data_IF_759938900456
#
_entry.id   IF_759938900456
#
_cell.length_a   1.000
_cell.length_b   1.000
_cell.length_c   1.000
_cell.angle_alpha   90.00
_cell.angle_beta   90.00
_cell.angle_gamma   90.00
#
_symmetry.space_group_name_H-M   'P 1'
#
loop_
_entity.id
_entity.type
_entity.pdbx_description
1 polymer ?
#
# COMPACT_ATOMS: atom_id res chain seq x y z
N UNK A 1 -30.05 -21.35 32.66
CA UNK A 1 -29.87 -20.52 33.96
C UNK A 1 -28.29 -20.10 32.45
N UNK A 2 -28.36 -19.03 31.84
CA UNK A 2 -27.97 -18.77 30.75
C UNK A 2 -27.66 -17.08 31.62
N UNK A 3 -26.50 -17.22 32.33
CA UNK A 3 -26.10 -15.38 32.75
C UNK A 3 -24.67 -15.38 33.12
N UNK A 4 -23.84 -15.91 32.50
CA UNK A 4 -22.23 -15.61 32.81
C UNK A 4 -22.02 -14.89 31.44
N UNK A 5 -22.59 -14.44 30.80
CA UNK A 5 -21.86 -13.16 29.72
C UNK A 5 -22.18 -11.16 30.54
N UNK A 6 -21.45 -11.07 30.03
CA UNK A 6 -20.91 -9.40 30.15
C UNK A 6 -20.47 -9.30 32.07
N UNK A 7 -19.16 -9.06 31.98
CA UNK A 7 -19.22 -7.99 33.09
C UNK A 7 -17.23 -8.22 32.89
N UNK A 8 -17.06 -6.98 31.81
CA UNK A 8 -15.42 -6.49 32.00
C UNK A 8 -14.96 -5.87 30.69
N UNK A 9 -15.79 -5.32 30.17
CA UNK A 9 -15.11 -3.93 29.10
C UNK A 9 -15.38 -2.74 30.11
N UNK A 10 -13.80 -2.27 31.07
CA UNK A 10 -13.61 -1.23 31.61
C UNK A 10 -12.82 -1.85 32.24
N UNK A 11 -11.66 -1.12 31.88
CA UNK A 11 -10.14 -0.41 32.18
C UNK A 11 -9.66 -0.27 31.25
N UNK A 12 -9.53 0.70 29.74
CA UNK A 12 -8.74 1.04 29.32
C UNK A 12 -8.75 2.51 28.40
N UNK A 13 -9.26 3.04 29.38
CA UNK A 13 -9.05 4.40 29.08
C UNK A 13 -9.04 5.64 30.17
N UNK A 14 -7.93 6.16 30.42
CA UNK A 14 -7.57 7.23 31.16
C UNK A 14 -5.84 7.39 30.38
N UNK A 15 -5.71 8.07 29.71
CA UNK A 15 -4.12 8.93 29.64
C UNK A 15 -3.82 9.11 28.51
N UNK A 16 -4.51 10.40 27.90
CA UNK A 16 -4.43 10.97 26.89
C UNK A 16 -4.15 12.63 27.89
N UNK A 17 -3.34 13.27 28.58
CA UNK A 17 -3.03 14.51 28.55
C UNK A 17 -1.32 14.80 28.72
N UNK A 18 -1.12 15.74 28.31
CA UNK A 18 0.20 16.76 28.68
C UNK A 18 1.55 16.25 27.83
N UNK A 19 1.70 16.43 26.51
CA UNK A 19 3.32 17.41 26.22
C UNK A 19 2.85 18.38 24.99
N UNK A 20 2.12 19.80 25.62
CA UNK A 20 1.69 20.51 24.84
C UNK A 20 2.93 21.13 25.44
N UNK A 21 3.89 21.73 24.67
CA UNK A 21 5.30 22.22 24.96
C UNK A 21 5.31 23.14 23.38
N UNK A 22 4.35 24.39 23.64
CA UNK A 22 4.32 25.77 22.53
C UNK A 22 5.46 25.74 22.82
N UNK A 23 6.53 25.72 21.92
CA UNK A 23 8.00 26.52 21.93
C UNK A 23 7.51 27.68 21.00
N UNK A 24 7.08 28.87 21.61
CA UNK A 24 7.15 30.56 20.96
C UNK A 24 8.65 31.33 20.90
N UNK A 25 8.91 30.50 19.70
CA UNK A 25 10.93 30.61 19.52
C UNK A 25 10.21 32.14 18.75
N UNK A 26 10.16 33.44 19.01
CA UNK A 26 10.62 35.08 18.79
C UNK A 26 11.36 35.11 17.94
N UNK A 27 11.97 34.13 16.53
CA UNK A 27 12.62 34.34 15.32
C UNK A 27 12.92 35.79 15.02
N UNK A 28 13.85 36.98 15.39
CA UNK A 28 14.12 37.95 14.98
C UNK A 28 14.62 38.22 14.05
N UNK A 29 13.77 38.40 12.97
CA UNK A 29 14.26 38.37 11.39
C UNK A 29 15.16 39.61 11.01
N UNK A 30 16.20 39.30 11.38
CA UNK A 30 17.40 40.03 10.51
C UNK A 30 16.92 40.32 9.04
N UNK A 31 16.52 41.39 8.07
CA UNK A 31 16.78 41.38 7.03
C UNK A 31 18.13 41.54 6.76
N UNK A 32 18.73 40.99 6.21
CA UNK A 32 19.78 41.29 5.00
C UNK A 32 19.58 42.25 3.95
N UNK A 33 19.30 43.19 3.94
CA UNK A 33 19.15 44.34 2.59
C UNK A 33 20.55 44.28 1.98
N UNK A 34 20.36 43.25 0.76
CA UNK A 34 21.58 43.83 0.21
C UNK A 34 22.17 45.00 -0.38
N UNK A 35 23.34 45.10 -0.26
CA UNK A 35 23.58 46.22 -0.80
C UNK A 35 23.90 46.21 -2.45
N UNK A 36 23.20 46.94 -3.07
CA UNK A 36 23.31 46.79 -4.56
C UNK A 36 24.41 47.05 -5.38
N UNK A 37 25.36 47.82 -4.30
CA UNK A 37 26.82 48.27 -4.76
C UNK A 37 27.73 47.48 -4.92
N UNK A 38 27.77 46.01 -4.46
CA UNK A 38 28.67 45.39 -4.25
C UNK A 38 29.25 44.94 -5.31
N UNK A 39 30.74 45.06 -6.08
CA UNK A 39 30.23 43.82 -7.69
C UNK A 39 30.46 42.23 -6.95
N UNK A 40 29.83 41.98 -7.76
CA UNK A 40 29.77 40.15 -7.35
C UNK A 40 30.91 39.34 -7.95
N UNK A 41 31.65 38.56 -6.81
CA UNK A 41 33.09 38.30 -7.39
C UNK A 41 32.42 37.61 -8.34
N UNK A 42 33.45 38.08 -9.65
CA UNK A 42 33.13 36.49 -10.96
C UNK A 42 33.61 34.99 -10.24
N UNK A 43 32.61 34.12 -10.09
CA UNK A 43 32.54 32.67 -9.37
C UNK A 43 33.35 32.51 -10.63
N UNK A 44 34.40 31.91 -10.63
CA UNK A 44 34.41 31.02 -11.81
C UNK A 44 34.49 29.64 -11.16
N UNK A 45 33.07 29.25 -12.07
CA UNK A 45 32.59 27.69 -11.99
C UNK A 45 33.85 26.82 -11.84
N UNK A 46 33.36 26.50 -10.61
CA UNK A 46 34.49 25.12 -10.41
C UNK A 46 33.96 24.09 -11.43
N UNK A 47 35.24 23.20 -11.93
CA UNK A 47 35.20 22.06 -13.29
C UNK A 47 34.04 20.95 -12.23
N UNK A 48 33.29 21.04 -11.24
CA UNK A 48 32.72 20.24 -10.69
C UNK A 48 31.04 21.00 -10.70
N UNK A 49 31.40 22.35 -11.58
CA UNK A 49 30.03 23.12 -11.61
C UNK A 49 29.57 22.75 -12.40
N UNK A 50 30.74 22.80 -13.86
CA UNK A 50 30.69 22.66 -15.24
C UNK A 50 29.70 21.14 -15.45
N UNK A 51 30.43 20.21 -14.77
CA UNK A 51 29.95 19.05 -14.54
C UNK A 51 28.91 18.61 -14.23
N UNK A 52 27.95 19.40 -12.88
CA UNK A 52 26.44 19.59 -12.76
C UNK A 52 25.91 20.42 -13.92
N UNK A 53 26.54 21.19 -14.44
CA UNK A 53 25.50 21.60 -15.54
C UNK A 53 25.37 20.52 -16.56
N UNK A 54 26.13 19.84 -17.29
CA UNK A 54 26.20 18.54 -18.07
C UNK A 54 25.10 17.71 -17.10
N UNK A 55 25.09 17.16 -16.31
CA UNK A 55 23.95 16.08 -15.72
C UNK A 55 23.11 16.94 -15.60
N UNK A 56 22.83 18.34 -15.65
CA UNK A 56 21.60 18.84 -15.68
C UNK A 56 20.51 18.74 -17.54
N UNK A 57 21.82 19.23 -18.18
CA UNK A 57 21.30 18.74 -19.58
C UNK A 57 21.21 17.82 -19.95
N UNK A 58 20.06 16.99 -19.47
CA UNK A 58 19.82 15.68 -19.54
C UNK A 58 19.02 15.42 -20.93
N UNK A 59 20.00 14.66 -22.28
CA UNK A 59 19.40 14.47 -23.48
C UNK A 59 18.26 13.69 -23.76
N UNK A 60 17.53 12.76 -22.53
CA UNK A 60 16.78 11.64 -22.87
C UNK A 60 15.49 12.60 -22.97
N UNK A 61 14.45 11.91 -24.38
CA UNK A 61 13.04 12.27 -24.56
C UNK A 61 12.24 11.84 -23.01
N UNK A 62 11.66 13.46 -23.15
CA UNK A 62 10.48 13.07 -22.20
C UNK A 62 10.07 12.03 -21.63
N UNK A 63 9.66 10.93 -22.44
CA UNK A 63 8.87 9.86 -22.59
C UNK A 63 9.66 8.72 -21.59
N UNK A 64 10.83 9.15 -21.57
CA UNK A 64 11.32 7.71 -21.04
C UNK A 64 11.86 8.11 -19.88
N UNK A 65 11.73 9.56 -18.80
CA UNK A 65 11.25 9.11 -17.40
C UNK A 65 10.07 8.91 -16.96
N UNK A 66 9.11 9.40 -17.75
CA UNK A 66 7.71 8.78 -17.19
C UNK A 66 7.42 7.40 -17.41
N UNK A 67 8.06 6.52 -18.73
CA UNK A 67 8.62 5.04 -18.66
C UNK A 67 9.47 4.36 -17.60
N UNK A 68 10.18 4.90 -17.19
CA UNK A 68 11.13 4.78 -15.92
C UNK A 68 10.22 4.77 -14.69
N UNK A 69 9.38 5.33 -14.72
CA UNK A 69 8.87 5.91 -13.12
C UNK A 69 7.73 4.64 -13.35
N UNK A 70 6.90 4.88 -14.68
CA UNK A 70 5.72 3.68 -14.51
C UNK A 70 5.92 2.19 -14.58
N UNK A 71 7.37 2.41 -14.88
CA UNK A 71 8.32 0.74 -14.84
C UNK A 71 8.50 -0.06 -13.50
N UNK A 72 8.91 1.47 -13.20
CA UNK A 72 9.29 1.08 -11.55
C UNK A 72 8.03 1.17 -10.64
N UNK A 73 6.98 1.82 -10.83
CA UNK A 73 5.45 1.69 -10.15
C UNK A 73 4.98 0.46 -10.26
N UNK A 74 4.85 -0.59 -11.85
CA UNK A 74 4.71 -1.84 -11.73
C UNK A 74 5.79 -2.80 -11.24
N UNK A 75 6.54 -2.54 -11.56
CA UNK A 75 7.94 -3.63 -11.01
C UNK A 75 8.10 -4.06 -9.87
N UNK A 76 7.83 -2.86 -9.03
CA UNK A 76 7.92 -2.85 -7.26
C UNK A 76 6.90 -3.86 -6.97
N UNK A 77 5.80 -3.12 -6.79
CA UNK A 77 4.52 -3.71 -6.61
C UNK A 77 4.46 -5.87 -6.98
N UNK A 78 4.55 -5.59 -8.23
CA UNK A 78 4.69 -6.75 -9.05
C UNK A 78 5.39 -8.17 -8.28
N UNK A 79 6.71 -7.58 -8.11
CA UNK A 79 7.70 -8.28 -7.43
C UNK A 79 6.96 -8.77 -5.76
N UNK A 80 6.56 -8.16 -5.10
CA UNK A 80 5.99 -8.17 -3.90
C UNK A 80 4.41 -8.84 -4.13
N UNK A 81 3.91 -8.77 -5.20
CA UNK A 81 2.61 -9.23 -5.13
C UNK A 81 2.94 -10.99 -5.59
N UNK A 82 3.40 -10.81 -6.46
CA UNK A 82 4.63 -12.49 -6.66
C UNK A 82 4.65 -13.39 -5.37
N UNK A 83 6.14 -12.28 -4.46
CA UNK A 83 6.29 -12.88 -3.13
C UNK A 83 5.42 -12.91 -2.47
N UNK A 84 4.50 -12.61 -2.05
CA UNK A 84 2.82 -12.93 -1.45
C UNK A 84 2.33 -14.25 -1.79
N UNK A 85 2.03 -13.99 -3.10
CA UNK A 85 0.60 -14.89 -3.71
C UNK A 85 1.31 -16.07 -4.32
N UNK A 86 2.40 -16.14 -5.15
CA UNK A 86 2.70 -17.21 -6.17
C UNK A 86 4.53 -17.73 -5.79
N UNK A 87 4.99 -17.20 -5.63
CA UNK A 87 6.52 -17.76 -4.39
C UNK A 87 6.23 -18.39 -3.91
N UNK A 88 6.83 -19.74 -3.69
CA UNK A 88 6.80 -21.16 -2.76
C UNK A 88 8.09 -20.78 -1.83
N UNK A 89 8.02 -20.33 -0.49
CA UNK A 89 8.89 -20.28 0.48
C UNK A 89 9.09 -21.79 0.96
N UNK A 90 8.66 -23.03 0.85
CA UNK A 90 9.26 -24.52 0.79
C UNK A 90 8.02 -24.60 2.49
N UNK A 91 8.20 -26.01 2.64
CA UNK A 91 7.26 -26.99 3.54
C UNK A 91 7.32 -25.79 5.04
N UNK A 92 7.58 -24.60 5.57
CA UNK A 92 7.46 -24.44 6.91
C UNK A 92 6.56 -23.16 6.59
N UNK A 93 5.66 -22.98 7.66
CA UNK A 93 4.33 -21.65 7.55
C UNK A 93 5.37 -20.08 7.30
N UNK A 94 5.04 -19.93 6.38
CA UNK A 94 5.21 -18.49 6.08
C UNK A 94 4.49 -17.27 6.57
N UNK A 95 5.22 -16.11 6.40
CA UNK A 95 4.54 -14.52 7.26
C UNK A 95 3.09 -14.29 6.21
N UNK A 96 3.70 -14.99 4.73
CA UNK A 96 2.22 -14.54 3.72
C UNK A 96 1.28 -15.91 3.83
N UNK A 97 1.04 -16.75 4.45
CA UNK A 97 0.44 -17.87 4.73
C UNK A 97 -1.09 -16.95 4.88
N UNK A 98 -1.17 -16.42 6.27
CA UNK A 98 -2.87 -15.57 6.48
C UNK A 98 -2.80 -14.77 4.99
N UNK A 99 -2.48 -13.98 4.73
CA UNK A 99 -3.24 -13.14 3.02
C UNK A 99 -3.56 -14.95 1.95
N UNK A 100 -2.99 -15.63 2.43
CA UNK A 100 -3.00 -16.59 1.16
C UNK A 100 -4.64 -17.39 1.54
N UNK A 101 -4.69 -17.68 2.48
CA UNK A 101 -5.83 -18.35 3.35
C UNK A 101 -6.88 -17.56 3.20
N UNK A 102 -6.77 -16.44 3.09
CA UNK A 102 -7.75 -15.15 3.27
C UNK A 102 -8.22 -15.53 1.49
N UNK A 103 -7.02 -14.75 0.22
CA UNK A 103 -7.59 -15.19 -0.98
C UNK A 103 -7.97 -16.16 -1.57
N UNK A 104 -7.93 -17.62 -1.04
CA UNK A 104 -8.15 -18.73 -1.70
C UNK A 104 -9.87 -18.52 -0.37
N UNK A 105 -10.24 -18.13 0.47
CA UNK A 105 -11.91 -18.17 0.78
C UNK A 105 -12.61 -17.02 -0.08
N UNK A 106 -12.03 -16.11 -0.42
CA UNK A 106 -12.31 -15.08 -1.44
C UNK A 106 -12.56 -15.82 -2.68
N UNK A 107 -11.44 -16.57 -3.38
CA UNK A 107 -11.88 -17.21 -4.60
C UNK A 107 -13.00 -18.37 -4.39
N UNK A 108 -12.78 -18.98 -3.40
CA UNK A 108 -14.03 -20.17 -3.30
C UNK A 108 -15.35 -19.42 -3.26
N UNK A 109 -15.47 -18.70 -2.09
CA UNK A 109 -16.77 -17.23 -2.83
C UNK A 109 -17.15 -17.27 -3.77
N UNK A 110 -16.01 -16.58 -4.48
CA UNK A 110 -17.08 -16.62 -5.98
C UNK A 110 -17.01 -17.41 -6.88
N UNK A 111 -16.01 -18.73 -6.81
CA UNK A 111 -16.56 -19.84 -7.95
C UNK A 111 -17.42 -21.12 -7.25
N UNK A 112 -17.33 -20.88 -5.57
CA UNK A 112 -18.64 -21.81 -5.17
C UNK A 112 -20.30 -21.20 -5.11
N UNK A 113 -20.96 -21.83 -5.31
CA UNK A 113 -22.70 -21.58 -5.70
C UNK A 113 -23.03 -20.53 -4.01
N UNK A 114 -23.12 -19.84 -3.58
CA UNK A 114 -23.40 -18.70 -2.59
C UNK A 114 -24.46 -19.64 -1.83
N UNK A 115 -24.44 -20.19 -0.53
CA UNK A 115 -25.37 -21.04 0.43
C UNK A 115 -26.77 -20.71 0.30
N UNK A 116 -27.09 -19.60 -0.13
CA UNK A 116 -28.77 -19.61 -0.73
C UNK A 116 -28.93 -19.89 -2.04
N UNK A 117 -27.95 -19.48 -3.32
CA UNK A 117 -27.90 -20.48 -4.18
C UNK A 117 -28.25 -22.40 -4.47
N UNK A 118 -27.43 -22.23 -3.32
CA UNK A 118 -26.91 -23.97 -3.28
C UNK A 118 -28.51 -24.91 -2.45
N UNK A 119 -28.98 -23.61 -1.41
CA UNK A 119 -30.15 -24.09 -1.17
C UNK A 119 -31.23 -24.47 -2.27
N UNK A 120 -31.45 -23.17 -3.17
CA UNK A 120 -32.33 -22.98 -4.33
C UNK A 120 -32.21 -24.75 -5.65
N UNK A 121 -30.80 -24.73 -5.86
CA UNK A 121 -30.59 -25.73 -6.28
C UNK A 121 -30.80 -27.24 -5.75
N UNK A 122 -30.54 -27.37 -4.29
CA UNK A 122 -31.04 -28.05 -3.21
C UNK A 122 -32.66 -28.81 -3.55
N UNK A 123 -33.58 -27.22 -3.75
CA UNK A 123 -35.05 -27.21 -3.46
C UNK A 123 -35.46 -27.54 -4.94
N UNK A 124 -34.83 -27.26 -6.37
CA UNK A 124 -35.47 -27.48 -7.53
C UNK A 124 -34.84 -28.98 -7.95
N UNK A 125 -33.88 -29.67 -7.10
CA UNK A 125 -33.53 -30.89 -7.67
C UNK A 125 -34.80 -31.75 -6.35
N UNK A 126 -35.15 -31.53 -5.46
CA UNK A 126 -36.37 -32.34 -4.81
C UNK A 126 -37.80 -32.12 -5.59
N UNK A 127 -37.79 -31.11 -6.92
CA UNK A 127 -39.38 -31.12 -7.71
C UNK A 127 -38.94 -32.49 -8.47
N UNK A 128 -40.20 -32.86 -8.51
CA UNK A 128 -40.49 -33.96 -8.77
C UNK A 128 -40.82 -34.46 -10.67
N UNK A 129 -40.11 -32.21 -10.93
CA UNK A 129 -40.26 -32.53 -12.73
C UNK A 129 -38.60 -32.19 -12.94
N UNK A 130 -37.71 -32.66 -11.89
CA UNK A 130 -35.86 -32.75 -12.05
C UNK A 130 -35.40 -33.65 -13.41
N UNK A 131 -35.01 -33.12 -14.67
CA UNK A 131 -33.80 -33.72 -15.22
C UNK A 131 -33.50 -34.64 -14.66
N UNK A 132 -33.36 -35.76 -14.70
CA UNK A 132 -31.65 -36.55 -14.33
C UNK A 132 -30.63 -35.78 -14.89
N UNK A 133 -29.56 -35.56 -14.20
CA UNK A 133 -27.87 -35.15 -14.36
C UNK A 133 -27.51 -36.15 -16.08
N UNK A 134 -26.84 -36.05 -16.56
CA UNK A 134 -26.73 -36.74 -17.65
C UNK A 134 -25.05 -37.31 -16.88
N UNK A 135 -25.77 -38.36 -16.75
CA UNK A 135 -24.12 -39.45 -16.28
C UNK A 135 -22.96 -39.17 -17.39
N UNK A 136 -22.19 -38.88 -16.51
CA UNK A 136 -20.41 -38.70 -17.41
C UNK A 136 -19.77 -40.22 -17.07
#
# INVERSE_FOLDING_TARGET
MLAMYKRSVALFSVSRTLQRRTICSSRVRHSKQSDPTKPRPKIEKTEKDMLYELELADFRPPWVYTGTKLLTYLVVPAIALYGIFIYDFGDREHVFQPPRRWLLRQKESFFTLTPEEEKLIKSAENSPFAKPPPSS
#
